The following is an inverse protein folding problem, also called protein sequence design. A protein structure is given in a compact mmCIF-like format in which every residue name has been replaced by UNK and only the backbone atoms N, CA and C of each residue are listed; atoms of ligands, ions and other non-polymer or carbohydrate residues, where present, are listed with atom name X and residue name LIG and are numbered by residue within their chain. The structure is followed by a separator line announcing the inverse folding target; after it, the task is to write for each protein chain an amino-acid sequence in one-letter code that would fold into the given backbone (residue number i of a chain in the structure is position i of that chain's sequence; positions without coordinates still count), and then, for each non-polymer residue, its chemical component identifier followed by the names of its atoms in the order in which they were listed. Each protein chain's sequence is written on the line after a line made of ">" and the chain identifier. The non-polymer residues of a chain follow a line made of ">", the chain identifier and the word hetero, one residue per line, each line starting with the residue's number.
data_IF_688856787201
#
_entry.id   IF_688856787201
#
_cell.length_a   1.000
_cell.length_b   1.000
_cell.length_c   1.000
_cell.angle_alpha   90.00
_cell.angle_beta   90.00
_cell.angle_gamma   90.00
#
_symmetry.space_group_name_H-M   'P 1'
#
loop_
_entity.id
_entity.type
_entity.pdbx_description
1 polymer ?
#
# COMPACT_ATOMS: atom_id res chain seq x y z
N UNK A 1 22.10 -11.40 -48.79
CA UNK A 1 21.39 -10.52 -47.63
C UNK A 1 22.58 -11.22 -46.31
N UNK A 2 23.28 -10.47 -45.74
CA UNK A 2 24.20 -11.11 -44.78
C UNK A 2 23.64 -11.09 -43.33
N UNK A 3 22.51 -11.50 -43.42
CA UNK A 3 21.65 -12.65 -41.90
C UNK A 3 22.49 -12.73 -40.74
N UNK A 4 24.12 -13.34 -41.31
CA UNK A 4 24.63 -14.22 -40.30
C UNK A 4 25.53 -12.12 -39.46
N UNK A 5 25.27 -11.65 -40.24
CA UNK A 5 25.71 -10.39 -39.12
C UNK A 5 25.24 -9.13 -38.75
N UNK A 6 23.30 -9.84 -38.84
CA UNK A 6 22.50 -9.62 -37.95
C UNK A 6 22.18 -10.18 -37.11
N UNK A 7 22.50 -11.75 -36.88
CA UNK A 7 21.97 -12.61 -35.93
C UNK A 7 22.96 -12.56 -34.55
N UNK A 8 24.10 -12.01 -34.55
CA UNK A 8 25.00 -11.86 -33.82
C UNK A 8 24.83 -10.85 -32.57
N UNK A 9 24.63 -9.90 -33.18
CA UNK A 9 24.48 -8.38 -32.55
C UNK A 9 22.82 -8.48 -31.85
N UNK A 10 21.98 -9.32 -32.52
CA UNK A 10 20.57 -9.26 -31.72
C UNK A 10 20.62 -10.10 -30.55
N UNK A 11 21.11 -11.50 -31.02
CA UNK A 11 21.69 -12.28 -29.70
C UNK A 11 21.81 -11.61 -28.51
N UNK A 12 23.19 -10.85 -28.49
CA UNK A 12 23.44 -10.14 -27.28
C UNK A 12 22.73 -9.27 -26.91
N UNK A 13 21.66 -7.96 -27.90
CA UNK A 13 20.56 -7.42 -27.07
C UNK A 13 19.46 -8.01 -26.70
N UNK A 14 19.57 -9.35 -26.91
CA UNK A 14 18.58 -10.22 -26.19
C UNK A 14 18.75 -11.13 -25.12
N UNK A 15 19.98 -11.24 -24.67
CA UNK A 15 20.96 -11.60 -23.54
C UNK A 15 21.06 -10.62 -22.35
N UNK A 16 21.39 -9.43 -23.16
CA UNK A 16 21.44 -7.88 -22.05
C UNK A 16 19.70 -7.64 -21.05
N UNK A 17 18.64 -8.19 -22.33
CA UNK A 17 16.88 -7.78 -21.69
C UNK A 17 16.67 -8.66 -21.20
N UNK A 18 17.32 -10.17 -21.60
CA UNK A 18 17.01 -10.95 -20.18
C UNK A 18 18.02 -10.67 -18.88
N UNK A 19 18.52 -10.25 -19.55
CA UNK A 19 19.97 -10.30 -17.91
C UNK A 19 19.07 -8.95 -16.87
N UNK A 20 18.70 -8.42 -17.62
CA UNK A 20 18.00 -6.77 -16.77
C UNK A 20 16.32 -7.21 -16.25
N UNK A 21 15.57 -8.15 -17.21
CA UNK A 21 14.71 -8.38 -16.65
C UNK A 21 14.53 -9.69 -15.66
N UNK A 22 15.50 -10.58 -15.61
CA UNK A 22 15.39 -11.25 -14.15
C UNK A 22 15.91 -10.67 -13.19
N UNK A 23 16.84 -9.42 -13.33
CA UNK A 23 16.99 -8.75 -12.37
C UNK A 23 15.96 -8.09 -11.78
N UNK A 24 15.82 -7.39 -12.52
CA UNK A 24 14.34 -6.12 -11.94
C UNK A 24 12.80 -7.27 -11.47
N UNK A 25 12.78 -8.80 -12.07
CA UNK A 25 12.16 -9.61 -11.46
C UNK A 25 12.36 -10.55 -9.96
N UNK A 26 13.87 -10.49 -9.70
CA UNK A 26 14.86 -10.60 -8.77
C UNK A 26 14.11 -9.83 -7.64
N UNK A 27 14.68 -8.34 -7.85
CA UNK A 27 14.50 -7.23 -7.00
C UNK A 27 12.95 -6.96 -6.48
N UNK A 28 11.91 -7.14 -7.89
CA UNK A 28 10.28 -6.72 -7.31
C UNK A 28 9.70 -7.46 -6.47
N UNK A 29 10.30 -8.78 -6.34
CA UNK A 29 10.11 -10.02 -5.31
C UNK A 29 10.51 -9.45 -3.92
N UNK A 30 12.01 -9.48 -3.86
CA UNK A 30 12.65 -8.74 -2.60
C UNK A 30 11.50 -7.46 -1.96
N UNK A 31 11.59 -6.99 -3.14
CA UNK A 31 10.86 -5.72 -2.54
C UNK A 31 9.15 -6.14 -1.98
N UNK A 32 8.64 -6.32 -2.60
CA UNK A 32 7.02 -7.01 -2.08
C UNK A 32 7.22 -7.60 -0.85
N UNK A 33 8.32 -8.59 -0.61
CA UNK A 33 8.44 -9.12 0.42
C UNK A 33 8.65 -8.53 1.89
N UNK A 34 9.50 -7.43 1.26
CA UNK A 34 9.95 -6.61 2.78
C UNK A 34 9.01 -5.79 3.21
N UNK A 35 8.22 -5.09 2.02
CA UNK A 35 6.70 -3.85 2.41
C UNK A 35 6.13 -4.98 2.97
N UNK A 36 5.62 -6.51 2.83
CA UNK A 36 4.56 -7.50 3.76
C UNK A 36 5.37 -7.43 4.83
N UNK A 37 6.65 -7.71 4.91
CA UNK A 37 7.49 -7.77 6.53
C UNK A 37 7.01 -6.38 6.88
N UNK A 38 7.00 -4.81 7.03
CA UNK A 38 7.16 -4.16 6.66
C UNK A 38 5.62 -3.69 7.75
N UNK A 39 4.96 -3.54 7.03
CA UNK A 39 3.29 -3.97 7.26
C UNK A 39 3.24 -4.92 8.89
N UNK A 40 3.78 -5.69 8.40
CA UNK A 40 3.45 -6.78 9.60
C UNK A 40 4.07 -6.37 11.26
N UNK A 41 4.97 -5.58 10.96
CA UNK A 41 5.67 -5.02 12.00
C UNK A 41 5.07 -3.75 12.44
N UNK A 42 4.26 -3.18 11.46
CA UNK A 42 3.35 -1.85 11.91
C UNK A 42 2.05 -2.10 12.82
N UNK A 43 1.68 -3.31 12.56
CA UNK A 43 0.07 -4.55 12.93
C UNK A 43 1.02 -4.83 14.44
N UNK A 44 2.02 -4.77 15.00
CA UNK A 44 2.83 -5.96 16.12
C UNK A 44 3.55 -4.06 16.56
N UNK A 45 3.03 -3.34 16.41
CA UNK A 45 3.62 -1.89 17.05
C UNK A 45 4.90 -1.98 16.80
N UNK A 46 6.05 -2.38 16.12
CA UNK A 46 7.35 -2.88 16.18
C UNK A 46 7.70 -1.42 14.77
N UNK A 47 7.65 -0.27 15.94
CA UNK A 47 7.34 0.95 14.62
C UNK A 47 8.96 0.72 13.81
N UNK A 48 10.35 0.59 15.00
CA UNK A 48 11.83 0.99 14.74
C UNK A 48 12.64 -0.41 13.77
N UNK A 49 11.43 -1.71 13.89
CA UNK A 49 11.96 -2.27 12.66
C UNK A 49 11.03 -2.31 10.86
N UNK A 50 9.74 -1.88 11.46
CA UNK A 50 8.88 -1.38 10.47
C UNK A 50 9.78 -0.10 9.45
N UNK A 51 10.47 0.87 9.73
CA UNK A 51 11.21 2.34 9.72
C UNK A 51 12.56 1.41 8.58
N UNK A 52 13.39 0.46 9.39
CA UNK A 52 14.37 -0.13 8.96
C UNK A 52 14.11 -1.15 7.61
N UNK A 53 13.01 -1.96 7.58
CA UNK A 53 12.32 -2.55 6.77
C UNK A 53 11.78 -1.44 5.46
N UNK A 54 11.07 -0.83 5.96
CA UNK A 54 11.00 0.78 4.44
C UNK A 54 11.75 1.09 3.91
N UNK A 55 13.09 1.51 4.69
CA UNK A 55 14.48 2.01 4.28
C UNK A 55 14.78 0.88 3.22
N UNK A 56 15.16 -0.21 3.93
CA UNK A 56 15.75 -1.38 3.00
C UNK A 56 14.75 -1.47 1.54
N UNK A 57 13.73 -1.62 1.84
CA UNK A 57 12.42 -1.75 0.50
C UNK A 57 13.20 -0.63 -0.54
N UNK A 58 13.26 0.23 -0.30
CA UNK A 58 13.33 1.34 -0.97
C UNK A 58 14.67 1.74 -1.71
N UNK A 59 15.95 1.31 -0.46
CA UNK A 59 17.35 1.02 -1.46
C UNK A 59 17.16 -0.04 -2.66
N UNK A 60 16.12 -1.30 -1.83
CA UNK A 60 16.04 -2.09 -3.24
C UNK A 60 15.73 -2.13 -4.63
N UNK A 61 14.35 -1.23 -4.39
CA UNK A 61 13.59 -0.65 -5.35
C UNK A 61 14.73 0.30 -6.62
N UNK A 62 14.98 0.95 -5.52
CA UNK A 62 16.57 1.49 -6.43
C UNK A 62 17.33 1.19 -7.10
N UNK A 63 17.70 -0.09 -6.52
CA UNK A 63 18.42 -1.00 -7.40
C UNK A 63 17.81 -1.71 -8.50
N UNK A 64 16.66 -1.96 -8.41
CA UNK A 64 16.09 -2.72 -9.61
C UNK A 64 15.52 -1.67 -10.56
N UNK A 65 15.91 -0.32 -10.39
CA UNK A 65 15.71 0.79 -11.21
C UNK A 65 16.89 0.92 -12.23
N UNK A 66 18.16 0.93 -11.56
CA UNK A 66 19.71 0.63 -11.72
C UNK A 66 19.71 -0.41 -12.71
N UNK A 67 19.06 -1.79 -12.32
CA UNK A 67 18.94 -2.97 -13.18
C UNK A 67 18.81 -2.79 -14.49
N UNK A 68 17.22 -2.21 -14.50
CA UNK A 68 16.57 -1.86 -15.88
C UNK A 68 16.90 -0.99 -16.55
N UNK A 69 17.86 -0.08 -16.29
CA UNK A 69 18.47 1.54 -16.89
C UNK A 69 18.89 1.01 -18.16
N UNK A 70 18.38 2.04 -18.82
CA UNK A 70 18.76 1.26 -20.45
C UNK A 70 17.88 0.24 -21.04
N UNK A 71 17.30 -0.42 -20.57
CA UNK A 71 16.11 -1.24 -21.26
C UNK A 71 14.38 -0.83 -21.16
N UNK A 72 14.12 0.31 -21.85
CA UNK A 72 12.94 0.62 -21.37
C UNK A 72 11.63 -0.13 -21.23
N UNK A 73 11.48 -1.24 -21.96
CA UNK A 73 10.75 -2.44 -22.34
C UNK A 73 10.62 -2.97 -20.86
N UNK A 74 12.10 -3.13 -20.14
CA UNK A 74 11.61 -3.98 -18.64
C UNK A 74 11.33 -2.71 -17.63
N UNK A 75 11.95 -2.13 -18.07
CA UNK A 75 11.64 -0.95 -16.35
C UNK A 75 10.08 -0.23 -16.68
N UNK A 76 9.56 -0.16 -17.85
CA UNK A 76 7.88 -0.32 -17.82
C UNK A 76 7.38 -1.43 -18.62
N UNK A 77 7.17 -2.51 -17.88
CA UNK A 77 6.96 -3.84 -18.08
C UNK A 77 6.03 -4.39 -16.73
N UNK A 78 5.92 -2.88 -15.75
CA UNK A 78 4.89 -3.38 -14.38
C UNK A 78 5.85 -4.21 -13.48
N UNK A 79 6.69 -4.62 -13.87
CA UNK A 79 7.77 -5.46 -12.33
C UNK A 79 8.02 -4.57 -11.26
N UNK A 80 8.04 -3.47 -12.21
CA UNK A 80 9.14 -2.51 -10.43
C UNK A 80 7.94 -1.67 -10.12
N UNK A 81 6.56 -1.39 -11.39
CA UNK A 81 5.36 -0.74 -10.86
C UNK A 81 4.59 -1.56 -9.60
N UNK A 82 4.65 -2.80 -10.12
CA UNK A 82 3.98 -3.49 -8.63
C UNK A 82 4.82 -3.43 -7.59
N UNK A 83 5.89 -3.10 -7.19
CA UNK A 83 6.82 -3.26 -5.72
C UNK A 83 6.58 -1.74 -5.79
N UNK A 84 6.45 -0.55 -6.49
CA UNK A 84 6.41 0.46 -6.20
C UNK A 84 4.77 0.72 -5.37
N UNK A 85 4.22 0.38 -5.57
CA UNK A 85 2.53 -0.30 -5.11
C UNK A 85 2.65 -0.35 -3.79
N UNK A 86 3.26 -1.77 -3.76
CA UNK A 86 3.84 -2.17 -2.50
C UNK A 86 4.51 -1.09 -1.77
N UNK A 87 5.10 -0.96 -1.52
CA UNK A 87 6.15 -0.15 -0.92
C UNK A 87 5.48 1.39 -0.96
N UNK A 88 4.70 2.09 -1.35
CA UNK A 88 3.54 2.95 -1.27
C UNK A 88 3.01 2.62 -0.24
N UNK A 89 2.44 1.44 -0.43
CA UNK A 89 1.08 0.82 0.71
C UNK A 89 2.04 0.83 1.83
N UNK A 90 3.00 -0.05 2.27
CA UNK A 90 3.90 -0.01 3.29
C UNK A 90 4.47 1.69 4.24
N UNK A 91 4.49 2.32 2.74
CA UNK A 91 5.24 3.97 3.70
C UNK A 91 3.69 4.66 4.19
N UNK A 92 2.72 4.19 3.62
CA UNK A 92 1.03 4.84 4.01
C UNK A 92 0.61 3.90 5.50
N UNK A 93 0.59 3.13 5.70
CA UNK A 93 0.21 2.22 6.84
C UNK A 93 1.24 2.81 7.82
N UNK A 94 2.54 2.87 7.96
CA UNK A 94 3.51 3.19 8.55
C UNK A 94 3.74 4.56 9.45
N UNK A 95 3.02 5.88 8.12
CA UNK A 95 2.91 6.79 8.36
C UNK A 95 1.42 7.32 8.91
N UNK A 96 0.38 6.53 8.80
CA UNK A 96 -0.72 6.42 9.56
C UNK A 96 -1.07 5.88 11.03
N UNK A 97 -0.29 4.98 10.63
CA UNK A 97 0.15 3.96 12.58
C UNK A 97 0.90 5.02 13.41
N UNK A 98 1.59 6.19 13.16
CA UNK A 98 2.60 7.08 13.84
C UNK A 98 1.75 8.41 13.94
N UNK A 99 0.56 8.79 13.20
CA UNK A 99 -0.32 10.01 13.13
C UNK A 99 0.04 10.83 12.43
N UNK A 100 1.06 10.26 11.86
CA UNK A 100 1.87 11.22 10.52
C UNK A 100 0.87 11.86 9.19
N UNK A 101 1.59 12.41 8.49
CA UNK A 101 0.81 13.02 6.93
C UNK A 101 1.55 11.58 6.27
N UNK A 102 0.87 11.47 5.16
CA UNK A 102 1.45 10.45 3.88
C UNK A 102 2.00 11.10 3.35
N UNK A 103 3.32 10.56 3.18
CA UNK A 103 4.57 10.95 2.48
C UNK A 103 4.14 11.07 1.05
N UNK A 104 4.42 12.09 0.51
CA UNK A 104 4.77 12.44 -1.15
C UNK A 104 4.84 11.70 -1.76
N UNK A 105 4.36 11.70 -3.36
CA UNK A 105 4.56 11.02 -4.25
C UNK A 105 6.08 10.81 -4.31
N UNK A 106 7.00 12.23 -4.41
CA UNK A 106 7.68 12.71 -5.12
C UNK A 106 9.24 11.81 -3.89
N UNK A 107 8.71 11.99 -2.41
CA UNK A 107 9.50 11.61 -1.87
C UNK A 107 9.94 10.21 -1.59
N UNK A 108 8.79 9.60 -2.39
CA UNK A 108 8.72 7.92 -2.56
C UNK A 108 9.74 7.79 -3.38
N UNK A 109 9.15 9.04 -4.63
CA UNK A 109 10.50 8.55 -6.07
C UNK A 109 9.48 7.65 -6.86
N UNK A 110 8.09 7.40 -7.17
CA UNK A 110 7.11 6.71 -7.48
C UNK A 110 6.84 7.02 -8.71
N UNK A 111 5.67 5.90 -9.69
CA UNK A 111 4.89 6.48 -10.35
C UNK A 111 3.55 6.89 -10.15
N UNK A 112 3.20 7.98 -10.46
CA UNK A 112 1.84 8.13 -10.30
C UNK A 112 1.08 6.99 -9.92
N UNK A 113 1.00 6.27 -10.54
CA UNK A 113 -0.39 4.68 -10.54
C UNK A 113 0.56 3.96 -9.91
N UNK A 114 1.34 3.96 -9.42
CA UNK A 114 1.63 2.97 -8.36
C UNK A 114 1.24 4.08 -7.40
N UNK A 115 1.91 5.26 -6.71
CA UNK A 115 1.18 5.78 -6.01
C UNK A 115 -0.54 6.03 -5.68
N UNK A 116 -1.33 6.01 -6.76
CA UNK A 116 -2.67 6.11 -6.62
C UNK A 116 -3.28 4.60 -6.12
N UNK A 117 -2.84 3.31 -6.67
CA UNK A 117 -3.37 2.27 -6.71
C UNK A 117 -2.53 1.97 -5.00
N UNK A 118 -1.23 2.13 -4.79
CA UNK A 118 -0.56 1.42 -3.26
C UNK A 118 -1.17 2.42 -2.15
N UNK A 119 -2.13 3.58 -2.72
CA UNK A 119 -2.69 4.34 -1.72
C UNK A 119 -4.35 3.87 -1.16
N UNK A 120 -4.59 3.09 -2.11
CA UNK A 120 -5.72 2.53 -2.28
C UNK A 120 -5.87 1.13 -1.56
N UNK A 121 -4.44 0.66 -1.36
CA UNK A 121 -4.12 -0.65 -0.85
C UNK A 121 -4.53 -0.38 0.56
N UNK A 122 -2.88 0.65 0.96
CA UNK A 122 -2.84 1.29 1.86
C UNK A 122 -4.15 1.75 2.87
N UNK A 123 -4.72 2.08 2.42
CA UNK A 123 -6.86 2.51 2.69
C UNK A 123 -6.81 1.19 3.21
N UNK A 124 -7.18 0.16 2.12
CA UNK A 124 -7.50 -1.07 2.69
C UNK A 124 -7.49 -1.58 4.17
N UNK A 125 -5.79 -1.56 3.95
CA UNK A 125 -4.99 -2.42 5.30
C UNK A 125 -5.32 -1.75 6.71
N UNK A 126 -5.69 -0.31 6.43
CA UNK A 126 -5.65 0.14 7.75
C UNK A 126 -7.63 -0.27 8.37
N UNK A 127 -7.94 -0.95 7.81
CA UNK A 127 -9.17 -1.52 8.22
C UNK A 127 -8.67 -2.72 9.68
N UNK A 128 -7.30 -3.20 9.30
CA UNK A 128 -6.64 -4.13 10.33
C UNK A 128 -6.57 -3.51 11.95
N UNK A 129 -5.88 -2.38 11.09
CA UNK A 129 -5.04 -1.34 12.00
C UNK A 129 -6.32 -0.78 12.96
N UNK A 130 -7.67 -0.34 12.29
CA UNK A 130 -8.79 0.04 13.11
C UNK A 130 -9.69 -0.50 14.19
N UNK A 131 -9.53 -1.90 13.74
CA UNK A 131 -10.23 -3.34 14.31
C UNK A 131 -9.48 -3.25 15.81
N UNK A 132 -7.77 -3.58 15.41
CA UNK A 132 -7.28 -3.86 16.72
C UNK A 132 -7.31 -2.74 17.53
N UNK A 133 -7.09 -1.28 17.29
CA UNK A 133 -7.29 0.14 18.09
C UNK A 133 -8.85 -0.07 18.47
N UNK A 134 -9.79 -0.62 17.81
CA UNK A 134 -11.38 -0.61 18.56
C UNK A 134 -11.00 -2.00 20.20
N UNK A 135 -10.46 -3.13 19.62
CA UNK A 135 -10.21 -4.17 20.73
C UNK A 135 -9.66 -3.45 21.80
N UNK A 136 -8.78 -2.39 21.72
CA UNK A 136 -8.13 -1.45 22.82
C UNK A 136 -8.96 -0.99 23.36
N UNK A 137 -9.65 -0.69 23.15
CA UNK A 137 -10.58 0.79 23.20
C UNK A 137 -10.79 2.08 23.10
N UNK A 138 -9.72 2.29 22.15
CA UNK A 138 -9.42 3.34 21.40
C UNK A 138 -10.40 3.46 20.71
N UNK A 139 -11.60 4.44 20.52
CA UNK A 139 -12.38 4.85 19.84
C UNK A 139 -12.04 6.24 18.95
N UNK A 140 -11.78 7.25 19.71
CA UNK A 140 -11.05 8.59 18.77
C UNK A 140 -10.10 8.35 17.67
N UNK A 141 -9.23 6.83 18.08
CA UNK A 141 -7.94 6.62 17.34
C UNK A 141 -8.35 5.84 15.83
N UNK A 142 -9.86 4.91 16.15
CA UNK A 142 -10.25 3.72 15.60
C UNK A 142 -11.11 5.17 14.45
N UNK A 143 -11.94 6.29 14.66
CA UNK A 143 -12.30 7.32 13.69
C UNK A 143 -11.76 8.12 12.88
N UNK A 144 -10.43 8.29 13.83
CA UNK A 144 -9.32 8.98 12.76
C UNK A 144 -9.26 8.24 11.51
N UNK A 145 -8.72 6.98 11.78
CA UNK A 145 -7.97 6.42 11.11
C UNK A 145 -9.15 5.42 9.74
N UNK A 146 -11.08 5.70 10.10
CA UNK A 146 -11.37 5.59 8.89
C UNK A 146 -11.87 6.95 8.08
N UNK A 147 -11.90 7.82 8.78
CA UNK A 147 -11.41 9.16 8.30
C UNK A 147 -10.55 9.24 7.19
N UNK A 148 -9.60 8.44 7.75
CA UNK A 148 -8.52 8.82 6.37
C UNK A 148 -8.72 7.65 5.54
N UNK A 149 -9.27 6.39 5.38
CA UNK A 149 -10.06 5.48 4.80
C UNK A 149 -10.55 6.15 3.74
N UNK A 150 -11.59 7.00 4.19
CA UNK A 150 -12.83 7.74 3.53
C UNK A 150 -11.99 8.75 2.59
N UNK A 151 -11.54 9.65 3.28
CA UNK A 151 -10.67 10.66 2.63
C UNK A 151 -9.53 10.36 1.43
N UNK A 152 -9.17 8.70 1.88
CA UNK A 152 -8.20 8.35 0.40
C UNK A 152 -9.14 7.82 -0.52
N UNK A 153 -10.13 7.35 -0.21
CA UNK A 153 -11.18 6.78 -1.38
C UNK A 153 -11.94 8.15 -1.94
N UNK A 154 -12.27 8.98 -0.96
CA UNK A 154 -13.36 10.82 -2.13
C UNK A 154 -11.81 11.01 -3.06
N UNK A 155 -10.52 11.12 -2.55
CA UNK A 155 -9.75 11.72 -3.71
C UNK A 155 -9.18 10.82 -4.76
N UNK A 156 -9.34 9.30 -4.52
CA UNK A 156 -8.77 8.27 -5.53
C UNK A 156 -9.85 8.45 -6.56
N UNK A 157 -11.68 8.22 -6.29
CA UNK A 157 -12.57 8.41 -6.82
C UNK A 157 -12.61 9.59 -7.86
N UNK A 158 -12.38 10.82 -7.89
CA UNK A 158 -12.07 12.12 -8.58
C UNK A 158 -11.45 10.91 -10.12
N UNK A 159 -10.08 10.67 -9.80
CA UNK A 159 -9.65 10.28 -11.10
C UNK A 159 -10.41 9.44 -12.48
N UNK A 160 -11.31 9.88 -12.78
CA UNK A 160 -11.62 8.98 -13.94
C UNK A 160 -11.52 9.38 -15.09
N UNK A 161 -10.28 8.52 -15.25
CA UNK A 161 -9.59 7.87 -16.42
C UNK A 161 -9.34 6.31 -17.08
N UNK A 162 -9.26 5.88 -18.32
CA UNK A 162 -9.22 4.52 -18.77
C UNK A 162 -8.39 3.84 -17.94
N UNK A 163 -8.84 2.28 -17.62
CA UNK A 163 -7.67 1.41 -16.90
C UNK A 163 -6.14 1.39 -17.11
N UNK A 164 -6.41 1.41 -18.72
CA UNK A 164 -5.45 1.44 -19.55
C UNK A 164 -4.07 2.65 -18.79
N UNK A 165 -4.66 3.99 -18.23
CA UNK A 165 -3.82 4.81 -17.70
C UNK A 165 -3.64 4.81 -16.10
N UNK A 166 -4.49 3.98 -15.61
CA UNK A 166 -4.52 4.01 -14.31
C UNK A 166 -4.04 2.88 -13.88
N UNK A 167 -3.76 1.84 -14.30
CA UNK A 167 -3.51 0.56 -13.97
C UNK A 167 -4.65 -0.23 -13.19
N UNK A 168 -5.71 -0.23 -13.16
CA UNK A 168 -6.92 -0.91 -12.60
C UNK A 168 -7.27 0.19 -11.90
N UNK A 169 -7.45 1.42 -11.08
CA UNK A 169 -7.47 2.37 -10.44
C UNK A 169 -9.10 2.16 -9.45
N UNK A 170 -9.95 2.35 -10.59
CA UNK A 170 -11.49 2.14 -10.69
C UNK A 170 -11.75 0.38 -9.86
N UNK A 171 -11.26 -0.71 -9.96
CA UNK A 171 -11.26 -1.58 -9.34
C UNK A 171 -10.48 -1.89 -7.80
N UNK A 172 -9.44 -0.98 -7.45
CA UNK A 172 -8.46 -0.84 -6.35
C UNK A 172 -9.76 0.22 -5.53
N UNK A 173 -10.47 1.10 -6.03
CA UNK A 173 -11.53 2.27 -5.26
C UNK A 173 -12.96 1.31 -5.13
N UNK A 174 -13.40 0.23 -5.77
CA UNK A 174 -14.69 -0.87 -5.74
C UNK A 174 -13.92 -1.71 -4.45
N UNK A 175 -12.94 -1.93 -4.66
CA UNK A 175 -12.65 -3.25 -3.18
C UNK A 175 -11.93 -2.18 -1.87
N UNK A 176 -11.96 -0.81 -1.88
CA UNK A 176 -11.70 -0.02 -0.74
C UNK A 176 -13.02 0.32 -0.25
N UNK A 177 -14.18 0.65 -1.26
CA UNK A 177 -15.04 1.23 -1.00
C UNK A 177 -16.20 -0.17 0.08
N UNK A 178 -16.20 -1.11 -0.46
CA UNK A 178 -16.55 -2.01 0.35
C UNK A 178 -15.53 -2.36 1.48
N UNK A 179 -14.74 -2.48 1.94
CA UNK A 179 -13.58 -2.47 2.99
C UNK A 179 -13.84 -1.22 4.40
N UNK A 180 -14.39 0.12 3.66
CA UNK A 180 -14.98 1.08 4.34
C UNK A 180 -16.17 0.83 5.10
N UNK A 181 -17.61 0.30 3.87
CA UNK A 181 -18.31 0.16 4.67
C UNK A 181 -18.66 -1.03 5.42
N UNK A 182 -18.05 -1.98 5.43
CA UNK A 182 -17.56 -3.01 6.75
C UNK A 182 -17.30 -2.43 8.12
N UNK A 183 -16.52 -1.54 7.84
CA UNK A 183 -15.28 -1.02 8.85
C UNK A 183 -16.07 0.15 9.33
N UNK A 184 -16.96 0.79 8.78
CA UNK A 184 -17.73 1.96 9.43
C UNK A 184 -18.77 1.21 10.48
N UNK A 185 -19.80 0.23 9.74
CA UNK A 185 -20.72 -0.78 10.23
C UNK A 185 -19.88 -1.32 11.77
N UNK A 186 -18.70 -1.31 11.58
CA UNK A 186 -18.06 -2.04 13.08
C UNK A 186 -18.28 -1.57 14.36
N UNK A 187 -17.53 0.09 13.53
CA UNK A 187 -16.73 1.09 14.29
C UNK A 187 -18.60 1.59 14.87
N UNK A 188 -19.55 1.65 14.31
CA UNK A 188 -21.04 2.63 14.47
C UNK A 188 -21.34 1.47 15.73
N UNK A 189 -21.53 0.08 15.57
CA UNK A 189 -21.98 -0.97 16.22
C UNK A 189 -20.74 -0.84 17.42
N UNK A 190 -20.23 -0.77 17.54
CA UNK A 190 -19.19 -0.92 19.04
C UNK A 190 -19.53 0.49 19.87
N UNK A 191 -19.50 1.47 18.78
CA UNK A 191 -19.46 3.12 19.43
C UNK A 191 -21.17 2.62 20.65
N UNK A 192 -22.27 1.96 19.96
CA UNK A 192 -23.93 2.09 20.25
C UNK A 192 -23.68 1.10 21.07
N UNK A 193 -22.90 0.06 21.31
CA UNK A 193 -22.44 -1.07 22.51
C UNK A 193 -21.69 -0.11 23.52
N UNK A 194 -20.85 0.33 22.89
CA UNK A 194 -20.05 1.19 24.43
C UNK A 194 -21.25 2.56 24.94
N UNK A 195 -21.85 2.75 24.45
CA UNK A 195 -22.72 3.94 24.91
C UNK A 195 -23.90 3.28 25.71
N UNK A 196 -24.37 2.07 25.51
CA UNK A 196 -25.32 1.19 25.96
C UNK A 196 -24.62 0.96 27.27
N UNK A 197 -23.42 0.31 27.56
CA UNK A 197 -22.50 -0.24 28.47
C UNK A 197 -22.97 1.02 29.84
N UNK A 198 -21.88 2.02 29.23
CA UNK A 198 -21.88 3.57 30.05
C UNK A 198 -23.41 3.94 30.89
N UNK A 199 -24.55 3.42 29.72
CA UNK A 199 -25.81 4.21 30.51
C UNK A 199 -26.07 2.94 31.38
N UNK A 200 -25.84 2.22 31.40
CA UNK A 200 -25.94 0.44 32.57
C UNK A 200 -25.37 1.10 33.89
N UNK A 201 -24.13 1.34 33.38
CA UNK A 201 -23.37 1.61 34.76
C UNK A 201 -23.80 2.96 35.28
N UNK A 202 -24.26 3.89 34.62
CA UNK A 202 -24.44 4.90 35.59
C UNK A 202 -26.02 4.88 36.23
N UNK A 203 -26.83 3.86 35.76
CA UNK A 203 -27.90 3.49 36.04
C UNK A 203 -27.76 2.00 37.03
N UNK A 204 -27.46 1.63 37.74
CA UNK A 204 -27.41 0.32 38.40
C UNK A 204 -28.86 0.22 38.96
N UNK A 205 -29.16 -0.72 38.91
CA UNK A 205 -30.65 -1.66 39.05
C UNK A 205 -30.76 -0.93 41.16
N UNK A 206 -31.35 -0.36 41.06
CA UNK A 206 -32.28 0.09 42.44
C UNK A 206 -32.71 -1.31 43.20
N UNK A 207 -31.68 -2.02 43.40
CA UNK A 207 -32.09 -3.70 44.04
C UNK A 207 -33.34 -3.64 45.25
N UNK A 208 -34.65 -3.50 45.22
CA UNK A 208 -35.33 -3.25 46.52
C UNK A 208 -34.64 -4.69 47.18
#
# INVERSE_FOLDING_TARGET
>A
MNWDAEVGPAREEMDRRHAAREAALSVSRSVIQTCSKCIKHVHRKQIAEAHALLTQAGNLLNQGRAAAAGQPEILYAGYLQDAEKEYVEAAGCLALAEGRAIPARTDLGVSVVAYLNGMGECASELRRTVLDVMREGNMPEAERLLRAMETIYDDLTTFDYPDGVTGGLRRTCDALRAVIERTRSDLTLTSVQMQLLRELQNHPSSTM
#
